data_IF_444213453014
#
_entry.id   IF_444213453014
#
_cell.length_a   1.000
_cell.length_b   1.000
_cell.length_c   1.000
_cell.angle_alpha   90.00
_cell.angle_beta   90.00
_cell.angle_gamma   90.00
#
_symmetry.space_group_name_H-M   'P 1'
#
loop_
_entity.id
_entity.type
_entity.pdbx_description
1 polymer ?
#
# COMPACT_ATOMS: atom_id res chain seq x y z
N UNK A 1 36.93 5.83 -0.73
CA UNK A 1 36.09 6.04 -1.43
C UNK A 1 35.27 6.09 -2.71
N UNK A 2 34.66 5.45 -2.76
CA UNK A 2 34.23 4.08 -3.85
C UNK A 2 34.23 5.75 -4.93
N UNK A 3 34.93 5.42 -6.34
CA UNK A 3 34.89 6.37 -7.23
C UNK A 3 33.99 5.91 -8.26
N UNK A 4 33.95 6.94 -9.15
CA UNK A 4 32.68 6.69 -10.61
C UNK A 4 32.92 5.30 -11.06
N UNK A 5 34.14 5.01 -11.53
CA UNK A 5 34.52 3.62 -12.14
C UNK A 5 33.97 2.49 -11.45
N UNK A 6 34.52 2.55 -10.34
CA UNK A 6 33.98 1.35 -9.61
C UNK A 6 32.66 1.36 -9.18
N UNK A 7 31.69 2.30 -9.09
CA UNK A 7 29.85 2.43 -9.32
C UNK A 7 29.61 1.65 -10.55
N UNK A 8 30.34 1.64 -11.49
CA UNK A 8 30.02 1.05 -13.03
C UNK A 8 30.16 -0.02 -12.99
N UNK A 9 30.93 -0.59 -12.42
CA UNK A 9 30.76 -2.48 -11.68
C UNK A 9 30.65 -3.07 -11.05
N UNK A 10 29.84 -2.89 -9.85
CA UNK A 10 29.52 -3.46 -9.14
C UNK A 10 27.83 -3.03 -8.95
N UNK A 11 27.08 -4.37 -8.25
CA UNK A 11 25.68 -4.07 -7.96
C UNK A 11 25.25 -3.98 -6.85
N UNK A 12 23.95 -3.82 -6.39
CA UNK A 12 23.57 -2.74 -5.73
C UNK A 12 23.49 -3.62 -4.57
N UNK A 13 24.09 -4.88 -4.35
CA UNK A 13 24.24 -5.30 -2.98
C UNK A 13 25.97 -5.70 -2.66
N UNK A 14 26.59 -5.80 -3.95
CA UNK A 14 28.01 -5.27 -3.30
C UNK A 14 27.88 -3.12 -2.86
N UNK A 15 27.53 -2.81 -3.61
CA UNK A 15 27.18 -1.29 -2.80
C UNK A 15 27.13 -1.18 -1.40
N UNK A 16 26.18 -2.50 -1.25
CA UNK A 16 25.69 -2.57 0.03
C UNK A 16 26.59 -3.21 1.43
N UNK A 17 26.97 -3.92 0.62
CA UNK A 17 28.79 -4.73 1.73
C UNK A 17 29.94 -3.42 1.64
N UNK A 18 30.05 -2.88 0.58
CA UNK A 18 31.59 -1.72 1.10
C UNK A 18 30.55 -0.60 1.71
N UNK A 19 29.86 0.13 1.31
CA UNK A 19 29.22 1.10 2.12
C UNK A 19 28.79 1.00 3.38
N UNK A 20 28.30 -0.61 3.68
CA UNK A 20 27.79 -0.37 4.99
C UNK A 20 28.78 -1.95 5.59
N UNK A 21 28.42 -3.20 4.74
CA UNK A 21 28.79 -4.38 5.51
C UNK A 21 27.96 -5.53 6.62
N UNK A 22 26.65 -4.78 6.19
CA UNK A 22 25.15 -5.31 7.18
C UNK A 22 23.74 -5.26 6.30
N UNK A 23 23.05 -6.28 7.09
CA UNK A 23 22.05 -6.41 6.46
C UNK A 23 21.02 -5.17 6.57
N UNK A 24 20.15 -4.99 5.93
CA UNK A 24 19.26 -3.90 6.34
C UNK A 24 18.15 -4.24 7.20
N UNK A 25 18.03 -4.61 8.73
CA UNK A 25 16.93 -5.60 9.42
C UNK A 25 16.39 -4.81 9.97
N UNK A 26 16.95 -3.59 10.46
CA UNK A 26 16.78 -2.58 11.37
C UNK A 26 16.37 -1.33 10.73
N UNK A 27 15.42 -0.07 11.60
CA UNK A 27 15.38 0.84 11.40
C UNK A 27 16.57 1.70 11.08
N UNK A 28 17.40 1.58 12.01
CA UNK A 28 18.89 2.35 11.75
C UNK A 28 19.75 2.16 10.67
N UNK A 29 19.90 0.62 10.26
CA UNK A 29 19.96 0.02 9.03
C UNK A 29 20.16 0.70 8.38
N UNK A 30 18.36 0.71 7.91
CA UNK A 30 18.33 1.60 6.61
C UNK A 30 18.51 3.23 6.60
N UNK A 31 18.40 3.89 7.70
CA UNK A 31 18.50 4.95 7.28
C UNK A 31 19.95 5.39 7.44
N UNK A 32 21.31 4.20 7.99
CA UNK A 32 22.25 4.63 7.54
C UNK A 32 22.95 4.32 6.33
N UNK A 33 22.20 3.36 5.90
CA UNK A 33 22.45 2.78 4.57
C UNK A 33 22.06 4.07 2.98
N UNK A 34 20.65 4.14 3.73
CA UNK A 34 20.14 5.71 2.61
C UNK A 34 21.07 6.99 2.61
N UNK A 35 21.82 7.10 3.72
CA UNK A 35 22.33 8.14 4.08
C UNK A 35 23.59 8.14 2.90
N UNK A 36 24.31 6.87 3.29
CA UNK A 36 25.81 6.29 2.52
C UNK A 36 25.17 6.61 1.23
N UNK A 37 23.81 5.84 0.30
CA UNK A 37 23.56 6.01 -0.46
C UNK A 37 23.81 7.32 -1.33
N UNK A 38 23.79 8.49 -0.93
CA UNK A 38 24.03 10.08 -1.18
C UNK A 38 25.30 10.34 -2.55
N UNK A 39 26.50 9.47 -2.28
CA UNK A 39 26.91 9.33 -3.68
C UNK A 39 26.36 8.66 -4.90
N UNK A 40 25.30 8.35 -5.15
CA UNK A 40 24.41 7.70 -6.06
C UNK A 40 23.78 9.30 -6.80
N UNK A 41 23.87 9.77 -6.20
CA UNK A 41 23.59 11.21 -6.67
C UNK A 41 24.46 12.10 -7.57
N UNK A 42 25.76 11.69 -7.67
CA UNK A 42 26.70 11.83 -8.89
C UNK A 42 26.26 11.85 -10.26
N UNK A 43 27.06 12.61 -11.03
CA UNK A 43 27.01 12.51 -12.59
C UNK A 43 27.53 11.31 -13.16
N UNK A 44 27.16 10.65 -13.42
CA UNK A 44 27.56 9.72 -14.78
C UNK A 44 27.60 8.42 -13.66
N UNK A 45 26.80 8.43 -13.02
CA UNK A 45 26.10 6.85 -12.42
C UNK A 45 25.17 5.66 -12.92
N UNK A 46 25.74 4.94 -13.15
CA UNK A 46 24.58 3.81 -13.91
C UNK A 46 23.45 4.14 -13.38
N UNK A 47 22.20 4.19 -14.17
CA UNK A 47 20.54 4.03 -14.07
C UNK A 47 20.34 2.94 -13.50
N UNK A 48 21.01 1.88 -13.97
CA UNK A 48 20.34 0.85 -12.98
C UNK A 48 20.73 0.71 -11.73
N UNK A 49 22.06 0.82 -11.55
CA UNK A 49 22.84 0.77 -9.81
C UNK A 49 21.57 1.18 -9.03
N UNK A 50 21.41 2.84 -9.62
CA UNK A 50 20.33 3.52 -8.64
C UNK A 50 19.24 2.96 -8.42
N UNK A 51 18.38 2.33 -9.86
CA UNK A 51 17.24 2.17 -9.41
C UNK A 51 16.95 0.26 -8.59
N UNK A 52 18.05 -0.81 -8.90
CA UNK A 52 18.56 -1.53 -8.40
C UNK A 52 19.08 -1.69 -6.89
N UNK A 53 19.31 -0.30 -6.38
CA UNK A 53 19.59 -0.36 -5.39
C UNK A 53 18.57 0.36 -4.29
N UNK A 54 17.46 1.27 -4.65
CA UNK A 54 16.80 1.98 -4.58
C UNK A 54 15.32 0.37 -4.06
N UNK A 55 14.99 -0.93 -5.39
CA UNK A 55 14.50 -1.16 -4.81
C UNK A 55 15.17 -2.40 -3.56
N UNK A 56 16.16 -2.38 -3.48
CA UNK A 56 16.73 -3.26 -2.29
C UNK A 56 16.24 -2.69 -0.82
N UNK A 57 16.36 -1.48 -0.94
CA UNK A 57 16.17 -0.92 -0.09
C UNK A 57 14.19 -1.31 0.47
N UNK A 58 14.01 -1.02 -0.29
CA UNK A 58 12.62 -0.55 -0.17
C UNK A 58 11.72 -2.29 -0.27
N UNK A 59 12.47 -3.13 -0.23
CA UNK A 59 12.03 -4.22 -0.72
C UNK A 59 12.40 -5.19 1.08
N UNK A 60 13.59 -4.54 1.60
CA UNK A 60 14.21 -4.73 2.89
C UNK A 60 13.03 -4.27 3.69
N UNK A 61 12.76 -3.01 3.36
CA UNK A 61 11.49 -2.06 4.16
C UNK A 61 10.44 -2.80 3.98
N UNK A 62 9.77 -3.53 2.92
CA UNK A 62 8.62 -4.29 2.88
C UNK A 62 8.66 -5.20 3.83
N UNK A 63 10.06 -5.68 3.95
CA UNK A 63 10.32 -7.50 4.86
C UNK A 63 10.17 -7.02 6.25
N UNK A 64 10.59 -5.76 7.18
CA UNK A 64 9.94 -5.13 8.62
C UNK A 64 8.90 -4.88 8.34
N UNK A 65 7.82 -5.14 7.45
CA UNK A 65 6.48 -4.79 8.41
C UNK A 65 6.26 -5.65 9.43
N UNK A 66 6.06 -6.85 9.47
CA UNK A 66 5.78 -7.97 10.40
C UNK A 66 6.61 -7.09 12.00
N UNK A 67 7.80 -6.90 11.98
CA UNK A 67 8.22 -6.68 13.04
C UNK A 67 8.38 -5.37 13.65
N UNK A 68 7.79 -4.06 12.74
CA UNK A 68 8.39 -2.86 12.69
C UNK A 68 6.77 -2.06 12.93
N UNK A 69 6.19 -1.08 13.59
CA UNK A 69 5.01 -0.31 13.60
C UNK A 69 4.98 0.49 12.44
N UNK A 70 3.97 0.51 11.65
CA UNK A 70 3.60 1.31 10.10
C UNK A 70 3.78 2.22 9.90
N UNK A 71 4.36 3.27 11.37
CA UNK A 71 4.28 4.39 10.93
C UNK A 71 5.64 4.82 10.63
N UNK A 72 6.61 3.75 11.19
CA UNK A 72 7.98 3.70 10.90
C UNK A 72 8.26 2.99 9.24
N UNK A 73 7.06 1.74 9.04
CA UNK A 73 7.78 2.09 7.55
C UNK A 73 7.37 2.96 6.66
N UNK A 74 6.03 3.60 6.83
CA UNK A 74 6.19 5.18 6.23
C UNK A 74 7.08 6.08 6.33
N UNK A 75 7.93 6.05 7.48
CA UNK A 75 8.63 6.67 7.31
C UNK A 75 10.12 6.71 7.10
N UNK A 76 10.35 5.48 6.85
CA UNK A 76 11.85 5.12 6.24
C UNK A 76 10.90 5.16 4.64
N UNK A 77 10.32 4.74 3.67
CA UNK A 77 9.73 5.04 2.70
C UNK A 77 9.45 6.16 2.21
N UNK A 78 9.14 6.93 2.89
CA UNK A 78 9.33 8.24 2.71
C UNK A 78 10.57 9.03 2.80
N UNK A 79 11.09 8.62 3.11
CA UNK A 79 12.34 8.95 3.09
C UNK A 79 13.52 8.17 2.12
N UNK A 80 13.40 7.31 1.85
CA UNK A 80 14.11 6.82 0.73
C UNK A 80 13.87 7.84 -0.43
N UNK A 81 12.15 7.69 -0.57
CA UNK A 81 11.45 8.56 -1.93
C UNK A 81 12.25 10.09 -1.84
N UNK A 82 12.35 10.43 -0.65
CA UNK A 82 12.75 11.79 -0.60
C UNK A 82 14.39 11.79 -1.16
N UNK A 83 15.09 10.75 -0.67
CA UNK A 83 16.36 10.44 -1.03
C UNK A 83 16.89 10.20 -2.37
N UNK A 84 16.44 9.15 -2.41
CA UNK A 84 16.96 8.60 -4.36
C UNK A 84 15.98 8.79 -4.95
N UNK A 85 14.56 8.56 -4.33
CA UNK A 85 13.59 8.31 -5.35
C UNK A 85 13.31 9.25 -6.63
N UNK A 86 14.39 10.44 -6.52
CA UNK A 86 13.68 11.13 -7.57
C UNK A 86 14.77 11.17 -8.72
N UNK A 87 15.63 9.99 -8.63
CA UNK A 87 16.73 10.16 -9.76
C UNK A 87 16.24 8.37 -10.19
N UNK A 88 15.15 7.95 -9.77
CA UNK A 88 14.82 6.16 -9.79
C UNK A 88 13.84 6.20 -11.04
N UNK A 89 14.29 5.90 -12.88
CA UNK A 89 13.92 5.82 -13.86
C UNK A 89 12.52 4.48 -14.21
N UNK A 90 13.07 3.66 -13.09
CA UNK A 90 11.96 2.31 -13.58
C UNK A 90 10.73 3.05 -12.81
N UNK A 91 10.04 3.30 -13.13
CA UNK A 91 8.41 3.41 -13.50
C UNK A 91 8.06 2.11 -12.01
N UNK A 92 8.29 2.11 -10.76
CA UNK A 92 7.31 1.59 -9.60
C UNK A 92 6.68 0.46 -10.69
N UNK A 93 7.07 -0.69 -10.02
CA UNK A 93 6.49 -1.77 -10.57
C UNK A 93 4.90 -1.00 -9.57
N UNK A 94 3.86 -0.81 -10.27
CA UNK A 94 3.00 -0.66 -10.18
C UNK A 94 2.18 -1.76 -9.68
N UNK A 95 2.79 -1.94 -8.13
CA UNK A 95 1.66 -3.25 -7.30
C UNK A 95 0.50 -2.61 -7.51
N UNK A 96 -0.46 -3.81 -8.47
CA UNK A 96 -1.08 -2.99 -8.88
C UNK A 96 -2.36 -2.53 -7.91
N UNK A 97 -2.73 -1.85 -7.73
CA UNK A 97 -3.06 -0.55 -6.83
C UNK A 97 -4.66 -1.82 -6.78
N UNK A 98 -4.69 -2.17 -5.22
CA UNK A 98 -6.03 -2.96 -4.77
C UNK A 98 -7.09 -2.08 -5.57
N UNK A 99 -7.74 -2.61 -6.39
CA UNK A 99 -9.42 -1.79 -6.56
C UNK A 99 -10.07 -1.18 -5.59
N UNK A 100 -10.11 -1.64 -4.15
CA UNK A 100 -11.34 -1.25 -3.10
C UNK A 100 -10.33 -0.23 -2.47
N UNK A 101 -8.65 0.06 -2.39
CA UNK A 101 -8.19 1.04 -1.94
C UNK A 101 -7.84 2.01 -3.20
N UNK A 102 -8.18 1.67 -4.44
CA UNK A 102 -8.42 2.86 -5.40
C UNK A 102 -9.75 4.09 -4.80
N UNK A 103 -10.92 2.92 -4.38
CA UNK A 103 -12.18 3.77 -3.87
C UNK A 103 -12.04 3.97 -2.42
N UNK A 104 -10.97 3.83 -1.64
CA UNK A 104 -11.09 3.81 -0.55
C UNK A 104 -10.13 5.43 -0.40
N UNK A 105 -8.99 5.76 -1.48
CA UNK A 105 -8.39 7.06 -1.81
C UNK A 105 -9.37 7.97 -2.00
N UNK A 106 -10.44 7.59 -2.67
CA UNK A 106 -11.68 8.85 -3.02
C UNK A 106 -12.33 9.06 -2.03
N UNK A 107 -12.99 8.00 -1.29
CA UNK A 107 -13.52 8.29 -0.09
C UNK A 107 -13.14 9.29 0.79
N UNK A 108 -11.62 9.38 0.58
CA UNK A 108 -11.28 10.07 1.79
C UNK A 108 -10.35 11.34 0.87
N UNK A 109 -11.18 12.75 0.48
CA UNK A 109 -10.41 13.69 -0.22
C UNK A 109 -8.82 14.22 0.91
N UNK A 110 -7.68 15.14 0.24
CA UNK A 110 -6.89 15.64 0.70
C UNK A 110 -7.46 16.54 1.39
N UNK A 111 -6.79 16.94 3.01
CA UNK A 111 -7.09 17.48 3.69
C UNK A 111 -7.85 16.59 4.90
N UNK A 112 -8.40 15.66 4.68
CA UNK A 112 -9.55 14.42 5.61
C UNK A 112 -8.77 13.63 5.68
N UNK A 113 -7.71 13.37 5.49
CA UNK A 113 -6.55 11.74 5.53
C UNK A 113 -5.58 11.85 6.81
N UNK A 114 -6.60 11.03 8.09
CA UNK A 114 -5.83 10.98 9.26
C UNK A 114 -4.77 9.80 9.21
N UNK A 115 -4.14 9.69 10.55
CA UNK A 115 -3.07 9.03 10.38
C UNK A 115 -3.62 7.10 10.45
N UNK A 116 -4.68 7.35 10.46
CA UNK A 116 -5.40 5.75 10.49
C UNK A 116 -5.60 5.46 9.01
N UNK A 117 -5.82 6.67 8.51
CA UNK A 117 -6.08 6.61 7.06
C UNK A 117 -4.48 6.26 6.20
N UNK A 118 -3.42 6.25 6.44
CA UNK A 118 -2.03 6.08 6.13
C UNK A 118 -1.55 4.57 6.52
N UNK A 119 -2.04 4.29 7.30
CA UNK A 119 -1.63 2.75 7.89
C UNK A 119 -2.56 1.68 6.71
N UNK A 120 -3.95 2.17 6.18
CA UNK A 120 -4.69 1.49 5.33
C UNK A 120 -3.65 1.38 4.11
N UNK A 121 -3.23 2.10 3.70
CA UNK A 121 -2.60 2.55 2.47
C UNK A 121 -1.27 1.65 2.66
N UNK A 122 -0.50 1.70 3.83
CA UNK A 122 0.28 0.97 3.62
C UNK A 122 0.60 -0.54 3.93
N UNK A 123 -0.88 -0.78 4.45
CA UNK A 123 -1.47 -2.22 4.92
C UNK A 123 -2.65 -2.51 5.13
N UNK A 124 -3.61 -3.30 3.96
CA UNK A 124 -4.64 -3.19 3.83
C UNK A 124 -5.58 -4.18 5.08
N UNK A 125 -4.81 -4.76 5.22
CA UNK A 125 -5.17 -5.54 6.82
C UNK A 125 -5.41 -4.81 7.76
N UNK A 126 -4.93 -3.29 8.23
CA UNK A 126 -5.76 -2.93 9.18
C UNK A 126 -6.97 -2.00 8.89
N UNK A 127 -7.53 -1.95 7.67
CA UNK A 127 -8.78 -1.35 7.19
C UNK A 127 -9.69 -1.62 8.59
N UNK A 128 -10.39 -0.62 9.31
CA UNK A 128 -11.37 -0.47 10.12
C UNK A 128 -12.59 -0.91 9.58
N UNK A 129 -13.74 -1.27 10.17
CA UNK A 129 -15.20 -1.19 9.59
C UNK A 129 -16.03 -0.50 9.14
N UNK A 130 -15.59 0.70 10.07
CA UNK A 130 -15.91 2.09 9.37
C UNK A 130 -15.25 2.60 8.27
N UNK A 131 -14.06 2.68 8.46
CA UNK A 131 -13.48 2.62 7.06
C UNK A 131 -14.17 1.75 5.80
N UNK A 132 -14.14 0.84 5.63
CA UNK A 132 -15.12 -0.26 4.55
C UNK A 132 -16.72 0.68 4.80
N UNK A 133 -16.76 0.99 5.68
CA UNK A 133 -18.41 1.24 5.20
C UNK A 133 -18.32 2.61 4.66
N UNK A 134 -17.36 3.55 5.09
CA UNK A 134 -17.14 4.69 4.37
C UNK A 134 -17.04 5.30 3.04
N UNK A 135 -16.44 3.66 2.32
CA UNK A 135 -15.99 3.44 0.94
C UNK A 135 -17.01 3.16 0.13
N UNK A 136 -17.76 1.93 0.61
CA UNK A 136 -19.05 0.92 0.16
C UNK A 136 -19.80 2.47 -0.04
N UNK A 137 -19.50 3.38 1.12
CA UNK A 137 -21.06 4.26 0.67
C UNK A 137 -20.34 5.31 -0.23
N UNK A 138 -19.41 5.43 0.03
CA UNK A 138 -18.99 6.19 -1.39
C UNK A 138 -19.14 5.48 -2.56
N UNK A 139 -19.18 4.57 -3.06
CA UNK A 139 -19.16 3.37 -4.47
C UNK A 139 -20.78 3.52 -4.48
N UNK A 140 -21.38 3.21 -3.24
CA UNK A 140 -22.53 3.05 -3.39
C UNK A 140 -23.19 4.51 -4.20
N UNK A 141 -22.97 5.56 -3.40
CA UNK A 141 -23.59 6.67 -4.01
C UNK A 141 -22.80 7.40 -5.23
N UNK A 142 -21.61 6.75 -5.95
CA UNK A 142 -21.06 6.63 -7.23
C UNK A 142 -21.48 6.22 -8.45
N UNK A 143 -22.28 5.03 -8.13
CA UNK A 143 -22.62 4.27 -8.58
C UNK A 143 -24.15 4.63 -9.47
N UNK A 144 -24.50 5.68 -8.47
CA UNK A 144 -26.13 6.36 -8.20
C UNK A 144 -26.13 7.41 -9.00
N UNK A 145 -24.42 8.37 -9.07
CA UNK A 145 -24.90 9.49 -9.80
C UNK A 145 -24.04 9.51 -11.28
N UNK A 146 -23.08 8.89 -11.12
CA UNK A 146 -21.59 8.85 -12.08
C UNK A 146 -21.57 7.95 -12.91
N UNK A 147 -22.43 7.03 -13.11
CA UNK A 147 -22.32 5.60 -14.00
C UNK A 147 -21.19 4.75 -13.98
N UNK A 148 -20.73 5.02 -12.56
CA UNK A 148 -19.78 3.94 -12.34
C UNK A 148 -19.48 2.86 -12.28
N UNK A 149 -18.55 2.17 -13.22
CA UNK A 149 -17.83 0.97 -14.25
C UNK A 149 -17.18 0.74 -12.89
N UNK A 150 -17.43 -0.65 -12.79
CA UNK A 150 -16.50 -1.67 -11.57
C UNK A 150 -15.76 -3.03 -12.19
N UNK A 151 -14.96 -3.47 -12.62
CA UNK A 151 -14.56 -4.40 -12.88
C UNK A 151 -14.47 -5.34 -12.16
N UNK A 152 -14.44 -6.98 -12.76
CA UNK A 152 -14.61 -7.97 -12.13
C UNK A 152 -13.78 -8.49 -11.19
N UNK A 153 -12.52 -7.63 -11.31
CA UNK A 153 -11.55 -7.63 -10.31
C UNK A 153 -11.78 -6.43 -8.78
N UNK A 154 -11.99 -5.75 -9.33
CA UNK A 154 -12.72 -4.32 -8.28
C UNK A 154 -13.88 -5.23 -7.42
N UNK A 155 -14.74 -6.21 -8.06
CA UNK A 155 -16.17 -6.55 -7.88
C UNK A 155 -15.51 -7.72 -6.63
N UNK A 156 -14.50 -8.33 -6.51
CA UNK A 156 -14.20 -9.56 -5.94
C UNK A 156 -13.66 -8.52 -4.60
N UNK A 157 -12.80 -7.75 -4.75
CA UNK A 157 -12.17 -7.09 -3.48
C UNK A 157 -13.17 -6.50 -2.51
N UNK A 158 -14.16 -6.21 -3.10
CA UNK A 158 -15.14 -5.33 -2.52
C UNK A 158 -16.11 -6.25 -2.26
N UNK A 159 -16.26 -7.19 -2.03
CA UNK A 159 -16.97 -8.63 -1.70
C UNK A 159 -16.59 -9.15 -0.75
N UNK A 160 -14.85 -9.45 -0.87
CA UNK A 160 -14.47 -9.28 0.37
C UNK A 160 -14.12 -8.50 1.21
N UNK A 161 -13.91 -7.42 1.23
CA UNK A 161 -15.06 -6.17 2.08
C UNK A 161 -15.80 -5.82 2.85
N UNK A 162 -16.53 -6.86 1.72
CA UNK A 162 -18.24 -6.74 2.84
C UNK A 162 -18.58 -8.30 3.30
N UNK A 163 -17.57 -9.04 3.20
CA UNK A 163 -17.68 -10.41 4.16
C UNK A 163 -16.55 -9.95 5.44
N UNK A 164 -15.59 -9.43 5.54
CA UNK A 164 -14.79 -8.89 6.40
C UNK A 164 -15.79 -7.84 7.63
N UNK A 165 -16.35 -7.06 6.88
CA UNK A 165 -17.35 -6.62 7.40
C UNK A 165 -18.13 -7.39 8.89
N UNK A 166 -19.25 -8.29 7.58
CA UNK A 166 -20.05 -9.19 8.31
C UNK A 166 -19.71 -10.22 9.51
N UNK A 167 -17.95 -10.47 9.06
CA UNK A 167 -17.14 -12.14 10.34
C UNK A 167 -17.29 -10.83 11.38
N UNK A 168 -16.99 -9.69 11.81
CA UNK A 168 -16.95 -8.64 12.73
C UNK A 168 -18.27 -9.07 13.84
N UNK A 169 -19.94 -9.23 12.83
CA UNK A 169 -20.88 -9.71 13.30
C UNK A 169 -21.73 -8.39 14.36
N UNK A 170 -21.09 -7.20 14.22
CA UNK A 170 -21.75 -5.81 14.47
C UNK A 170 -22.99 -5.45 13.48
N UNK A 171 -24.01 -5.68 14.38
CA UNK A 171 -25.63 -5.76 13.54
C UNK A 171 -25.67 -4.37 12.73
N UNK A 172 -25.28 -2.93 13.45
CA UNK A 172 -25.44 -2.12 13.00
C UNK A 172 -24.97 -2.43 11.18
N UNK A 173 -23.54 -2.70 11.72
CA UNK A 173 -23.15 -2.73 10.08
C UNK A 173 -23.45 -3.47 9.03
N UNK A 174 -23.85 -5.32 9.72
CA UNK A 174 -24.78 -5.67 8.93
C UNK A 174 -26.07 -4.94 8.60
N UNK A 175 -26.82 -4.40 9.00
CA UNK A 175 -28.11 -4.46 8.38
C UNK A 175 -27.95 -2.35 7.55
N UNK A 176 -26.59 -1.89 7.73
CA UNK A 176 -26.05 -0.96 7.08
C UNK A 176 -25.67 -1.58 5.55
N UNK A 177 -25.24 -2.72 5.38
CA UNK A 177 -24.92 -3.15 4.13
C UNK A 177 -26.26 -3.87 3.31
N UNK A 178 -27.00 -4.24 4.26
CA UNK A 178 -28.39 -4.81 3.87
C UNK A 178 -29.24 -3.74 3.32
N UNK A 179 -29.22 -2.32 3.59
CA UNK A 179 -29.50 -1.74 2.98
C UNK A 179 -29.19 -1.14 1.86
N UNK A 180 -27.90 -1.38 1.53
CA UNK A 180 -27.60 -1.02 -0.07
C UNK A 180 -27.27 -2.14 -1.11
N UNK A 181 -28.93 -2.04 -1.06
CA UNK A 181 -29.77 -2.84 -2.33
C UNK A 181 -29.21 -2.54 -3.92
N UNK A 182 -28.66 -1.69 -4.03
CA UNK A 182 -28.29 -1.12 -5.51
C UNK A 182 -26.75 -1.48 -5.47
N UNK A 183 -25.90 -1.35 -4.46
CA UNK A 183 -24.61 -2.13 -4.61
C UNK A 183 -25.00 -3.54 -4.61
N UNK A 184 -25.46 -3.77 -3.91
CA UNK A 184 -25.41 -5.28 -3.98
C UNK A 184 -26.07 -6.32 -5.13
N UNK A 185 -26.85 -5.86 -5.68
CA UNK A 185 -27.29 -5.79 -7.06
C UNK A 185 -26.39 -5.88 -8.19
N UNK A 186 -25.78 -4.69 -8.39
CA UNK A 186 -24.51 -4.15 -8.79
C UNK A 186 -23.14 -5.35 -8.47
N UNK A 187 -23.20 -5.80 -7.35
CA UNK A 187 -22.19 -6.82 -6.74
C UNK A 187 -22.51 -8.41 -7.63
N UNK A 188 -23.81 -8.94 -7.82
CA UNK A 188 -24.61 -9.58 -7.82
C UNK A 188 -24.37 -10.51 -6.92
N UNK A 189 -25.12 -9.82 -5.54
CA UNK A 189 -24.48 -10.81 -4.09
C UNK A 189 -25.78 -10.44 -3.24
N UNK A 190 -26.08 -11.25 -1.83
CA UNK A 190 -26.87 -11.12 -1.05
C UNK A 190 -26.40 -11.83 0.12
N UNK A 191 -27.19 -10.93 1.41
CA UNK A 191 -26.47 -11.03 2.51
C UNK A 191 -27.48 -12.45 3.29
N UNK A 192 -27.02 -13.33 3.72
CA UNK A 192 -28.01 -14.41 4.26
C UNK A 192 -27.40 -14.87 5.94
N UNK A 193 -27.98 -14.98 6.69
CA UNK A 193 -27.73 -15.42 8.02
C UNK A 193 -27.73 -16.96 7.76
N UNK A 194 -26.65 -17.42 8.54
CA UNK A 194 -26.49 -18.87 8.43
C UNK A 194 -25.93 -19.10 10.14
N UNK A 195 -26.45 -20.30 10.76
CA UNK A 195 -26.45 -20.34 11.71
C UNK A 195 -25.40 -19.46 12.65
N UNK A 196 -25.54 -18.34 13.23
CA UNK A 196 -25.68 -17.35 13.77
C UNK A 196 -24.44 -16.39 13.02
N UNK A 197 -24.16 -16.53 11.98
CA UNK A 197 -23.05 -15.75 11.25
C UNK A 197 -23.71 -15.45 9.75
N UNK A 198 -23.12 -14.35 9.07
CA UNK A 198 -24.20 -13.39 8.20
C UNK A 198 -22.72 -13.84 6.80
N UNK A 199 -23.22 -14.35 5.79
CA UNK A 199 -22.26 -14.48 4.24
C UNK A 199 -22.87 -14.14 3.39
N UNK A 200 -21.79 -13.91 2.49
CA UNK A 200 -22.43 -12.99 0.95
C UNK A 200 -22.54 -14.67 0.06
N UNK A 201 -23.42 -14.55 -0.91
CA UNK A 201 -24.00 -15.47 -1.85
C UNK A 201 -24.59 -14.84 -3.25
#
# INVERSE_FOLDING_TARGET
>A
MINLDELKLITSQELLEQLYGKNLETKKDVLEYIERTKILKGEGVPQELIDDTYKLIDESIDNMKSKVKPNTIMFLKNTLKSSLGKLVKEKKENKPESGFIKFFKKAYPEGKRNRNFTYVLMDNSKISAEQIWTTLTYINRQYLKDNLTISSEEKKEIIDMIQRMLDKRDIKYVNQIKSMDKLLKMLNIKIKEEKGSFKVK
#
